data_IF_307398203415
#
_entry.id   IF_307398203415
#
_cell.length_a   1.000
_cell.length_b   1.000
_cell.length_c   1.000
_cell.angle_alpha   90.00
_cell.angle_beta   90.00
_cell.angle_gamma   90.00
#
_symmetry.space_group_name_H-M   'P 1'
#
loop_
_entity.id
_entity.type
_entity.pdbx_description
1 polymer ?
#
# COMPACT_ATOMS: atom_id res chain seq x y z
N UNK A 1 -19.35 44.57 0.81
CA UNK A 1 -18.39 45.26 0.87
C UNK A 1 -17.80 44.20 1.96
N UNK A 2 -18.40 43.97 3.01
CA UNK A 2 -17.77 42.99 4.09
C UNK A 2 -17.73 41.68 3.81
N UNK A 3 -18.78 41.22 3.38
CA UNK A 3 -18.26 39.73 2.79
C UNK A 3 -16.99 39.51 2.13
N UNK A 4 -16.73 40.29 1.10
CA UNK A 4 -15.36 40.46 0.04
C UNK A 4 -14.34 40.53 1.02
N UNK A 5 -14.36 41.30 2.18
CA UNK A 5 -13.09 41.91 2.99
C UNK A 5 -12.98 40.22 3.78
N UNK A 6 -14.04 39.60 4.52
CA UNK A 6 -14.09 38.11 5.06
C UNK A 6 -13.27 37.35 4.14
N UNK A 7 -13.81 37.27 3.06
CA UNK A 7 -13.31 36.18 2.27
C UNK A 7 -12.06 36.06 1.74
N UNK A 8 -11.46 37.84 1.46
CA UNK A 8 -10.22 38.19 1.61
C UNK A 8 -9.40 37.71 2.40
N UNK A 9 -9.82 38.00 3.77
CA UNK A 9 -8.83 37.79 4.83
C UNK A 9 -9.35 36.20 5.04
N UNK A 10 -9.91 35.10 5.01
CA UNK A 10 -9.95 34.02 5.11
C UNK A 10 -8.63 33.00 4.23
N UNK A 11 -8.96 34.01 3.26
CA UNK A 11 -7.89 33.36 1.69
C UNK A 11 -6.01 33.80 2.15
N UNK A 12 -5.98 34.81 2.93
CA UNK A 12 -4.44 35.55 3.34
C UNK A 12 -4.14 34.77 4.58
N UNK A 13 -5.25 34.74 5.42
CA UNK A 13 -5.22 34.70 7.08
C UNK A 13 -5.51 33.22 7.55
N UNK A 14 -4.98 32.28 8.16
CA UNK A 14 -4.98 31.55 8.02
C UNK A 14 -5.52 31.32 9.91
N UNK A 15 -6.77 30.99 10.19
CA UNK A 15 -7.89 30.72 11.69
C UNK A 15 -7.49 29.44 12.11
N UNK A 16 -6.19 29.43 13.15
CA UNK A 16 -6.20 27.94 13.67
C UNK A 16 -7.89 27.60 14.28
N UNK A 17 -8.11 26.59 13.45
CA UNK A 17 -9.50 25.80 14.24
C UNK A 17 -9.45 25.79 15.90
N UNK A 18 -10.33 26.69 16.58
CA UNK A 18 -9.97 25.99 18.46
C UNK A 18 -9.70 24.81 19.14
N UNK A 19 -9.84 23.75 18.34
CA UNK A 19 -9.73 22.42 18.99
C UNK A 19 -8.31 21.42 18.06
N UNK A 20 -7.79 22.31 18.03
CA UNK A 20 -6.53 21.67 17.17
C UNK A 20 -5.67 20.81 18.30
N UNK A 21 -5.72 19.62 17.97
CA UNK A 21 -4.96 18.33 18.80
C UNK A 21 -3.58 18.45 18.18
N UNK A 22 -2.39 19.66 19.06
CA UNK A 22 -1.07 19.66 18.41
C UNK A 22 -0.45 18.29 18.78
N UNK A 23 -0.40 17.68 17.83
CA UNK A 23 0.30 16.26 17.64
C UNK A 23 1.96 16.78 17.30
N UNK A 24 3.11 16.30 18.37
CA UNK A 24 4.12 16.87 18.46
C UNK A 24 4.64 15.30 17.90
N UNK A 25 5.41 15.33 17.13
CA UNK A 25 6.15 13.68 17.26
C UNK A 25 7.20 14.23 18.40
N UNK A 26 7.40 12.74 19.16
CA UNK A 26 8.47 13.28 20.61
C UNK A 26 9.31 13.31 20.05
N UNK A 27 10.68 14.08 20.61
CA UNK A 27 11.79 14.63 20.28
C UNK A 27 12.75 13.26 20.49
N UNK A 28 13.66 12.91 19.35
CA UNK A 28 14.62 11.59 19.73
C UNK A 28 15.47 12.19 20.69
N UNK A 29 15.59 11.96 21.77
CA UNK A 29 17.17 12.44 22.53
C UNK A 29 18.07 11.98 21.61
N UNK A 30 18.54 12.76 21.16
CA UNK A 30 20.02 12.91 20.43
C UNK A 30 20.81 11.45 21.05
N UNK A 31 20.74 11.67 22.17
CA UNK A 31 22.14 11.04 23.08
C UNK A 31 21.87 9.25 22.54
N UNK A 32 20.16 8.77 21.73
CA UNK A 32 19.93 7.05 21.85
C UNK A 32 20.04 7.40 20.19
N UNK A 33 20.34 8.52 19.27
CA UNK A 33 20.90 8.57 18.07
C UNK A 33 22.13 8.42 17.16
N UNK A 34 23.28 8.34 18.56
CA UNK A 34 24.56 7.90 17.97
C UNK A 34 25.02 6.65 18.18
N UNK A 35 24.09 5.60 18.15
CA UNK A 35 24.00 4.37 17.91
C UNK A 35 23.82 3.94 16.98
N UNK A 36 24.93 4.01 16.14
CA UNK A 36 24.71 3.48 14.53
C UNK A 36 24.02 2.57 14.61
N UNK A 37 22.88 2.22 14.31
CA UNK A 37 22.15 0.91 14.17
C UNK A 37 23.44 0.69 12.77
N UNK A 38 23.45 -0.51 13.33
CA UNK A 38 23.97 -1.36 12.12
C UNK A 38 22.93 -2.52 11.48
N UNK A 39 22.61 -2.17 9.99
CA UNK A 39 21.42 -2.93 9.18
C UNK A 39 21.51 -4.11 9.10
N UNK A 40 22.49 -4.75 10.11
CA UNK A 40 22.35 -6.21 10.98
C UNK A 40 22.13 -6.60 12.10
N UNK A 41 20.51 -6.05 11.84
CA UNK A 41 19.86 -6.06 13.17
C UNK A 41 19.24 -7.21 13.72
N UNK A 42 19.69 -7.17 15.23
CA UNK A 42 18.75 -7.86 15.88
C UNK A 42 17.32 -8.11 15.15
N UNK A 43 17.04 -9.47 15.06
CA UNK A 43 16.07 -9.75 14.65
C UNK A 43 15.78 -10.59 16.51
N UNK A 44 15.08 -9.76 17.50
CA UNK A 44 14.73 -10.80 18.15
C UNK A 44 13.79 -11.82 18.72
N UNK A 45 13.54 -12.03 17.03
CA UNK A 45 12.30 -12.52 16.98
C UNK A 45 12.41 -14.09 15.97
N UNK A 46 13.57 -13.90 15.61
CA UNK A 46 14.61 -15.42 14.79
C UNK A 46 14.64 -16.46 15.93
N UNK A 47 14.75 -16.50 17.59
CA UNK A 47 14.86 -17.36 18.21
C UNK A 47 13.27 -17.64 18.40
N UNK A 48 12.37 -16.70 18.37
CA UNK A 48 10.94 -17.17 19.10
C UNK A 48 10.64 -18.76 17.47
N UNK A 49 10.67 -18.09 16.12
CA UNK A 49 9.91 -18.69 15.08
C UNK A 49 10.30 -20.28 14.83
N UNK A 50 11.38 -20.19 15.39
CA UNK A 50 11.84 -21.95 15.48
C UNK A 50 11.50 -23.18 16.46
N UNK A 51 10.31 -22.32 17.10
CA UNK A 51 9.96 -23.37 17.82
C UNK A 51 8.91 -24.71 17.12
N UNK A 52 9.17 -25.88 17.62
CA UNK A 52 8.05 -26.94 16.83
C UNK A 52 6.50 -26.72 16.85
N UNK A 53 5.98 -27.41 16.39
CA UNK A 53 4.03 -27.16 16.61
C UNK A 53 4.09 -28.29 17.74
N UNK A 54 3.32 -27.67 18.81
CA UNK A 54 2.92 -28.77 20.01
C UNK A 54 1.96 -29.64 19.44
N UNK A 55 1.70 -30.55 20.79
CA UNK A 55 0.88 -31.22 20.14
C UNK A 55 -0.96 -31.36 20.88
N UNK A 56 -1.01 -30.37 21.42
CA UNK A 56 -2.20 -29.17 21.26
C UNK A 56 -2.42 -28.31 21.04
N UNK A 57 -3.84 -28.53 19.73
CA UNK A 57 -3.75 -27.37 19.12
C UNK A 57 -4.55 -26.02 19.59
N UNK A 58 -5.22 -26.00 21.08
CA UNK A 58 -5.04 -24.95 21.68
C UNK A 58 -3.69 -24.05 21.84
N UNK A 59 -2.37 -24.36 22.01
CA UNK A 59 -1.53 -23.88 22.45
C UNK A 59 -1.16 -23.28 21.05
N UNK A 60 -1.05 -24.10 19.80
CA UNK A 60 -0.57 -23.56 18.53
C UNK A 60 -1.54 -22.21 18.06
N UNK A 61 -2.86 -22.59 18.47
CA UNK A 61 -3.41 -20.86 18.18
C UNK A 61 -3.72 -20.06 18.88
N UNK A 62 -3.01 -20.03 20.29
CA UNK A 62 -2.84 -19.10 20.94
C UNK A 62 -1.75 -18.17 20.38
N UNK A 63 -0.54 -19.36 20.19
CA UNK A 63 0.94 -18.93 19.40
C UNK A 63 0.40 -17.76 17.86
N UNK A 64 -0.32 -18.61 17.84
CA UNK A 64 -0.65 -17.88 16.11
C UNK A 64 -1.67 -16.78 16.16
N UNK A 65 -2.34 -16.97 17.17
CA UNK A 65 -2.97 -15.29 17.34
C UNK A 65 -2.06 -14.27 17.93
N UNK A 66 -1.45 -14.40 18.59
CA UNK A 66 -0.58 -13.35 19.59
C UNK A 66 0.45 -13.23 18.23
N UNK A 67 1.23 -14.01 17.35
CA UNK A 67 2.33 -13.20 16.29
C UNK A 67 1.49 -13.10 15.22
N UNK A 68 0.49 -13.05 14.64
CA UNK A 68 -0.23 -12.48 13.46
C UNK A 68 -0.72 -11.13 13.91
N UNK A 69 -0.93 -11.16 15.32
CA UNK A 69 -1.86 -9.88 16.01
C UNK A 69 -3.45 -10.23 15.40
N UNK A 70 -3.85 -11.64 15.28
CA UNK A 70 -5.02 -11.63 14.91
C UNK A 70 -6.55 -11.03 15.37
N UNK A 71 -6.31 -10.01 16.23
CA UNK A 71 -7.22 -9.34 16.71
C UNK A 71 -7.47 -7.83 16.33
N UNK A 72 -6.38 -7.34 15.53
CA UNK A 72 -6.17 -6.22 14.89
C UNK A 72 -5.77 -6.62 13.60
N UNK A 73 -4.90 -7.74 12.91
CA UNK A 73 -5.13 -7.69 11.45
C UNK A 73 -6.00 -8.99 10.91
N UNK A 74 -7.44 -7.76 10.31
CA UNK A 74 -8.54 -8.07 9.90
C UNK A 74 -8.54 -9.68 8.30
N UNK A 75 -7.10 -9.54 7.95
CA UNK A 75 -7.29 -10.82 6.60
C UNK A 75 -6.36 -12.14 6.90
N UNK A 76 -6.14 -12.39 7.96
CA UNK A 76 -5.74 -13.36 8.90
C UNK A 76 -7.07 -13.91 9.35
N UNK A 77 -7.06 -14.93 8.43
CA UNK A 77 -8.37 -15.80 8.99
C UNK A 77 -7.65 -17.32 9.16
N UNK A 78 -8.27 -17.58 10.64
CA UNK A 78 -8.17 -18.94 11.69
C UNK A 78 -9.30 -19.21 11.97
N UNK A 79 -9.94 -20.53 10.71
CA UNK A 79 -11.29 -21.35 11.00
C UNK A 79 -10.81 -22.28 11.95
N UNK A 80 -11.66 -22.84 12.93
CA UNK A 80 -11.56 -23.51 13.79
C UNK A 80 -12.76 -24.54 13.37
N UNK A 81 -12.57 -26.51 13.17
CA UNK A 81 -13.32 -27.05 13.15
C UNK A 81 -13.51 -28.44 13.57
N UNK A 82 -14.58 -29.75 13.95
CA UNK A 82 -13.87 -30.30 13.93
C UNK A 82 -13.62 -31.52 12.63
N UNK A 83 -13.05 -32.16 12.78
CA UNK A 83 -12.74 -33.60 11.85
C UNK A 83 -13.40 -34.74 12.33
N UNK A 84 -14.23 -35.66 11.64
CA UNK A 84 -14.63 -37.01 11.93
C UNK A 84 -13.78 -37.90 11.11
N UNK A 85 -13.17 -38.72 11.89
CA UNK A 85 -12.47 -39.91 11.57
C UNK A 85 -12.97 -41.35 12.31
N UNK A 86 -13.26 -41.86 11.67
CA UNK A 86 -13.41 -43.39 12.21
C UNK A 86 -14.46 -43.13 13.48
N UNK A 87 -15.06 -42.54 13.17
CA UNK A 87 -15.98 -42.51 14.40
C UNK A 87 -15.25 -41.79 16.04
N UNK A 88 -14.40 -40.81 15.51
CA UNK A 88 -13.47 -39.84 16.88
C UNK A 88 -13.65 -38.95 16.02
N UNK A 89 -14.10 -37.75 16.99
CA UNK A 89 -13.31 -36.06 16.56
C UNK A 89 -12.47 -35.70 16.78
N UNK A 90 -11.82 -35.11 15.88
CA UNK A 90 -10.63 -34.66 16.09
C UNK A 90 -10.73 -32.74 15.70
N UNK A 91 -10.26 -31.81 16.61
CA UNK A 91 -9.98 -30.09 16.60
C UNK A 91 -9.40 -30.30 15.61
N UNK A 92 -9.37 -29.32 14.86
CA UNK A 92 -8.51 -28.88 13.50
C UNK A 92 -8.55 -27.11 13.37
N UNK A 93 -7.53 -26.36 12.90
CA UNK A 93 -7.57 -25.23 12.79
C UNK A 93 -6.85 -25.23 10.96
N UNK A 94 -7.73 -24.36 10.29
CA UNK A 94 -7.14 -23.74 9.32
C UNK A 94 -6.74 -22.55 9.44
N UNK A 95 -5.03 -22.23 9.20
CA UNK A 95 -5.10 -20.96 8.41
C UNK A 95 -4.41 -20.55 7.30
N UNK A 96 -5.18 -19.14 7.10
CA UNK A 96 -4.97 -18.37 6.01
C UNK A 96 -5.22 -17.09 5.63
N UNK A 97 -3.85 -16.34 4.58
CA UNK A 97 -4.24 -15.35 4.65
C UNK A 97 -5.95 -14.95 3.07
N UNK A 98 -6.64 -13.83 3.72
CA UNK A 98 -7.75 -13.62 3.00
C UNK A 98 -6.93 -12.92 1.31
N UNK A 99 -7.87 -13.21 0.54
CA UNK A 99 -7.17 -12.16 -0.63
C UNK A 99 -6.22 -12.68 -1.24
N UNK A 100 -5.37 -13.61 -0.51
CA UNK A 100 -4.14 -14.46 -1.15
C UNK A 100 -4.54 -15.62 -1.80
N UNK A 101 -5.62 -16.42 -1.06
CA UNK A 101 -5.73 -17.73 -1.45
C UNK A 101 -6.99 -17.76 -1.92
N UNK A 102 -7.34 -19.19 -3.39
CA UNK A 102 -8.33 -18.64 -3.96
C UNK A 102 -9.28 -19.91 -2.79
N UNK A 103 -10.51 -19.23 -2.35
CA UNK A 103 -11.42 -19.93 -1.59
C UNK A 103 -12.52 -21.04 -2.00
N UNK A 104 -12.83 -21.19 -3.40
CA UNK A 104 -13.29 -21.79 -3.80
C UNK A 104 -12.44 -23.60 -3.79
N UNK A 105 -10.98 -23.14 -3.39
CA UNK A 105 -9.78 -24.58 -3.81
C UNK A 105 -10.08 -24.86 -2.39
N UNK A 106 -10.05 -24.09 -0.97
CA UNK A 106 -10.56 -24.18 0.46
C UNK A 106 -11.71 -24.81 0.76
N UNK A 107 -12.81 -24.09 -0.08
CA UNK A 107 -14.15 -24.69 0.02
C UNK A 107 -14.33 -26.15 -0.41
N UNK A 108 -13.93 -26.47 -1.70
CA UNK A 108 -14.45 -27.64 -2.29
C UNK A 108 -13.45 -28.66 -1.70
N UNK A 109 -12.07 -28.55 -1.79
CA UNK A 109 -10.44 -29.28 -1.59
C UNK A 109 -10.16 -29.84 -0.07
N UNK A 110 -10.51 -28.85 0.56
CA UNK A 110 -9.90 -28.77 2.02
C UNK A 110 -10.92 -28.98 2.81
N UNK A 111 -11.95 -27.98 3.09
CA UNK A 111 -13.21 -27.75 3.90
C UNK A 111 -14.30 -29.14 4.08
N UNK A 112 -14.66 -29.43 2.48
CA UNK A 112 -15.76 -30.16 2.00
C UNK A 112 -14.98 -31.54 2.35
N UNK A 113 -14.37 -32.09 2.06
CA UNK A 113 -13.37 -33.43 2.28
C UNK A 113 -13.08 -33.87 3.71
N UNK A 114 -12.86 -32.68 4.24
CA UNK A 114 -12.35 -32.98 5.76
C UNK A 114 -14.06 -32.43 6.62
N UNK A 115 -14.81 -32.02 6.52
CA UNK A 115 -16.38 -31.81 7.64
C UNK A 115 -16.98 -32.99 7.12
N UNK A 116 -16.80 -33.07 5.36
CA UNK A 116 -17.89 -34.67 5.14
C UNK A 116 -17.66 -36.10 6.13
N UNK A 117 -19.12 -35.93 7.14
CA UNK A 117 -18.93 -37.32 7.92
C UNK A 117 -18.61 -38.42 6.61
N UNK A 118 -17.27 -39.01 6.77
CA UNK A 118 -17.13 -40.04 5.93
C UNK A 118 -17.23 -40.66 6.54
N UNK A 119 -18.70 -41.42 6.51
CA UNK A 119 -18.96 -42.46 6.33
C UNK A 119 -17.94 -43.72 5.54
N UNK A 120 -16.82 -43.98 6.38
CA UNK A 120 -16.02 -44.91 5.95
C UNK A 120 -16.67 -45.78 6.94
N UNK A 121 -18.27 -46.73 6.52
CA UNK A 121 -18.56 -47.31 7.08
C UNK A 121 -17.16 -48.59 6.33
N UNK A 122 -16.57 -49.06 7.35
CA UNK A 122 -16.06 -50.03 7.20
C UNK A 122 -17.29 -51.35 7.33
N UNK A 123 -18.09 -51.86 6.04
CA UNK A 123 -18.81 -53.06 6.51
C UNK A 123 -18.34 -54.03 7.10
N UNK A 124 -18.63 -54.46 8.34
CA UNK A 124 -17.70 -55.51 8.62
C UNK A 124 -17.80 -56.72 7.51
N UNK A 125 -17.07 -57.01 7.67
CA UNK A 125 -16.64 -58.43 6.45
C UNK A 125 -17.54 -59.31 7.59
N UNK A 126 -18.58 -59.50 7.73
CA UNK A 126 -19.28 -60.63 8.12
C UNK A 126 -19.09 -61.94 7.51
N UNK A 127 -17.91 -62.76 8.01
CA UNK A 127 -18.11 -64.30 8.16
C UNK A 127 -18.44 -64.63 7.12
N UNK A 128 -17.54 -65.08 5.95
CA UNK A 128 -17.52 -66.35 4.85
C UNK A 128 -16.10 -66.11 4.73
N UNK A 129 -15.60 -67.39 5.16
CA UNK A 129 -14.39 -68.38 4.78
C UNK A 129 -13.19 -68.27 5.74
N UNK A 130 -13.20 -69.18 6.36
CA UNK A 130 -12.32 -69.84 7.48
C UNK A 130 -11.03 -70.33 6.03
N UNK A 131 -10.03 -70.31 6.58
CA UNK A 131 -8.74 -70.87 6.13
C UNK A 131 -7.68 -70.05 5.48
N UNK A 132 -6.57 -70.03 6.07
CA UNK A 132 -5.31 -70.03 5.82
C UNK A 132 -5.29 -68.06 5.12
N UNK A 133 -5.34 -67.23 5.83
CA UNK A 133 -4.54 -65.98 5.90
C UNK A 133 -3.45 -65.65 7.03
N UNK A 134 -2.59 -65.73 6.80
CA UNK A 134 -1.36 -65.71 7.38
C UNK A 134 -1.54 -64.28 7.79
N UNK A 135 -2.18 -63.40 9.20
CA UNK A 135 -2.51 -62.13 9.98
C UNK A 135 -1.23 -61.26 9.22
N UNK A 136 -1.51 -60.56 8.38
CA UNK A 136 -0.69 -59.50 8.17
C UNK A 136 -1.23 -58.49 9.35
N UNK A 137 0.44 -58.07 10.10
CA UNK A 137 0.42 -57.40 11.16
C UNK A 137 -0.76 -56.11 10.75
N UNK A 138 -1.60 -55.65 11.69
CA UNK A 138 -2.74 -54.51 11.28
C UNK A 138 -1.22 -53.44 11.53
N UNK A 139 -1.57 -52.83 10.91
CA UNK A 139 -0.53 -51.63 10.88
C UNK A 139 -1.28 -50.44 11.78
N UNK A 140 -0.55 -50.27 12.59
CA UNK A 140 -0.75 -49.14 13.69
C UNK A 140 -1.31 -47.97 12.59
N UNK A 141 -3.16 -47.81 13.37
CA UNK A 141 -3.41 -46.70 12.64
C UNK A 141 -2.82 -44.94 13.10
N UNK A 142 -2.04 -44.48 11.79
CA UNK A 142 -1.85 -43.12 11.88
C UNK A 142 -2.26 -42.45 11.30
N UNK A 143 -2.59 -41.37 12.20
CA UNK A 143 -3.57 -40.48 11.65
C UNK A 143 -2.99 -39.21 10.67
N UNK A 144 -1.76 -38.97 10.40
CA UNK A 144 -1.07 -37.87 10.01
C UNK A 144 -0.84 -38.83 8.82
N UNK A 145 -0.81 -39.76 8.39
CA UNK A 145 -0.58 -40.65 7.26
C UNK A 145 -2.12 -40.68 6.47
N UNK A 146 -3.06 -41.04 7.70
CA UNK A 146 -4.22 -41.34 6.82
C UNK A 146 -4.65 -39.32 6.49
N UNK A 147 -4.99 -38.57 7.23
CA UNK A 147 -5.10 -37.30 6.51
C UNK A 147 -4.07 -37.15 5.10
N UNK A 148 -2.80 -36.90 5.15
CA UNK A 148 -2.00 -36.92 4.34
C UNK A 148 -2.39 -37.69 2.90
N UNK A 149 -2.73 -39.25 2.84
CA UNK A 149 -2.72 -39.95 1.87
C UNK A 149 -4.14 -40.03 1.60
N UNK A 150 -5.47 -39.58 2.25
CA UNK A 150 -6.62 -40.23 1.83
C UNK A 150 -7.36 -39.37 1.76
N UNK A 151 -7.35 -38.15 3.10
CA UNK A 151 -8.34 -36.62 2.94
C UNK A 151 -8.20 -36.05 2.47
N UNK A 152 -6.98 -35.54 2.15
CA UNK A 152 -6.65 -34.01 1.07
C UNK A 152 -6.49 -34.87 -0.30
N UNK A 153 -7.46 -34.47 -0.97
CA UNK A 153 -7.45 -34.66 -2.38
C UNK A 153 -6.18 -33.58 -3.07
N UNK A 154 -5.63 -32.73 -2.41
CA UNK A 154 -4.68 -31.83 -3.16
C UNK A 154 -3.51 -32.41 -3.48
N UNK A 155 -3.09 -31.69 -4.71
CA UNK A 155 -1.90 -32.37 -5.60
C UNK A 155 0.15 -31.86 -4.90
N UNK A 156 -0.59 -30.67 -4.23
CA UNK A 156 0.53 -30.38 -3.41
C UNK A 156 0.49 -30.13 -1.99
N UNK A 157 1.39 -31.20 -1.62
CA UNK A 157 0.63 -30.95 0.49
C UNK A 157 2.38 -31.17 0.86
N UNK A 158 2.81 -30.18 2.30
CA UNK A 158 3.93 -30.30 2.33
C UNK A 158 3.83 -30.44 4.13
N UNK A 159 4.44 -31.31 4.91
CA UNK A 159 4.38 -31.40 6.08
C UNK A 159 5.89 -30.30 6.91
N UNK A 160 4.81 -29.60 7.72
CA UNK A 160 6.16 -28.55 8.30
C UNK A 160 5.72 -29.19 9.35
N UNK A 161 7.38 -28.62 10.86
CA UNK A 161 7.32 -29.00 11.85
C UNK A 161 7.36 -27.82 12.96
N UNK A 162 7.50 -27.13 12.10
CA UNK A 162 8.17 -25.72 12.54
C UNK A 162 6.84 -24.73 12.77
N UNK A 163 6.67 -23.57 13.47
CA UNK A 163 6.39 -22.40 13.09
C UNK A 163 6.78 -21.69 11.98
N UNK A 164 8.10 -21.43 11.54
CA UNK A 164 8.86 -20.59 10.77
C UNK A 164 8.40 -21.35 9.32
N UNK A 165 8.12 -22.41 9.17
CA UNK A 165 7.65 -23.02 7.85
C UNK A 165 6.38 -23.15 7.65
N UNK A 166 5.35 -23.04 8.67
CA UNK A 166 4.00 -22.50 8.41
C UNK A 166 3.80 -21.06 8.19
N UNK A 167 4.49 -20.28 8.64
CA UNK A 167 4.14 -18.89 8.88
C UNK A 167 4.96 -18.10 7.28
N UNK A 168 5.62 -18.87 6.99
CA UNK A 168 6.78 -18.39 5.62
C UNK A 168 5.75 -19.25 4.46
N UNK A 169 4.69 -20.38 4.44
CA UNK A 169 4.15 -20.57 3.56
C UNK A 169 2.72 -20.20 3.62
N UNK A 170 1.81 -19.55 4.76
CA UNK A 170 0.98 -18.67 4.74
C UNK A 170 1.28 -17.25 4.22
N UNK A 171 2.42 -16.30 4.55
CA UNK A 171 2.70 -15.56 3.89
C UNK A 171 2.74 -15.34 2.38
N UNK A 172 3.10 -16.97 1.72
CA UNK A 172 3.51 -16.91 0.26
C UNK A 172 2.01 -17.14 -0.16
N UNK A 173 1.25 -17.41 0.64
CA UNK A 173 -0.38 -17.52 0.12
C UNK A 173 -0.70 -18.98 -0.27
N UNK A 174 -0.12 -19.57 0.73
CA UNK A 174 -0.70 -20.92 1.32
C UNK A 174 -1.72 -21.16 2.68
N UNK A 175 -2.66 -22.10 2.28
CA UNK A 175 -3.11 -22.39 3.28
C UNK A 175 -2.54 -23.64 4.39
N UNK A 176 -2.56 -23.37 5.73
CA UNK A 176 -1.87 -24.02 6.58
C UNK A 176 -3.43 -25.21 7.84
N UNK A 177 -3.26 -26.27 7.76
CA UNK A 177 -4.27 -26.93 8.49
C UNK A 177 -3.03 -27.46 10.02
N UNK A 178 -4.03 -27.48 10.84
CA UNK A 178 -3.18 -28.01 11.82
C UNK A 178 -4.12 -28.72 12.72
N UNK A 179 -3.78 -30.14 13.09
CA UNK A 179 -4.80 -30.83 13.70
C UNK A 179 -4.84 -31.04 15.07
N UNK A 180 -5.23 -31.19 16.18
CA UNK A 180 -4.77 -31.72 17.58
C UNK A 180 -3.95 -32.87 17.29
N UNK A 181 -3.95 -33.41 18.26
CA UNK A 181 -2.99 -34.69 18.69
C UNK A 181 -1.89 -34.83 18.06
N UNK A 182 -1.05 -33.95 16.52
CA UNK A 182 -0.33 -33.80 15.97
C UNK A 182 0.64 -32.80 15.85
N UNK A 183 1.83 -32.96 15.91
CA UNK A 183 3.08 -32.20 15.89
C UNK A 183 3.15 -31.79 14.57
N UNK A 184 2.38 -31.75 13.66
CA UNK A 184 2.96 -31.90 12.26
C UNK A 184 1.75 -31.01 11.42
N UNK A 185 2.29 -29.74 10.67
CA UNK A 185 0.85 -29.27 10.41
C UNK A 185 1.20 -29.57 8.53
N UNK A 186 0.08 -29.39 8.25
CA UNK A 186 0.04 -29.60 6.54
C UNK A 186 -0.67 -28.35 6.00
N UNK A 187 1.04 -27.74 4.95
CA UNK A 187 0.82 -26.73 4.33
C UNK A 187 0.30 -26.77 2.90
N UNK A 188 -0.59 -26.41 2.35
CA UNK A 188 -1.56 -26.54 1.07
C UNK A 188 -1.50 -25.38 0.19
N UNK A 189 -1.21 -25.79 -1.44
CA UNK A 189 -0.76 -25.23 -2.01
C UNK A 189 -2.40 -24.66 -2.35
N UNK A 190 -2.94 -22.66 -2.31
CA UNK A 190 -4.38 -22.98 -2.84
C UNK A 190 -4.03 -21.31 -3.07
N UNK A 191 -3.01 -21.15 -3.83
CA UNK A 191 -2.69 -20.01 -4.07
C UNK A 191 -3.88 -19.23 -5.03
N UNK A 192 -4.46 -17.94 -4.89
CA UNK A 192 -5.45 -17.48 -6.02
C UNK A 192 -5.27 -15.97 -5.74
N UNK A 193 -4.13 -15.49 -6.66
CA UNK A 193 -4.04 -14.27 -6.87
C UNK A 193 -5.28 -13.64 -7.63
N UNK A 194 -5.67 -13.00 -7.60
CA UNK A 194 -6.51 -12.20 -8.97
C UNK A 194 -5.68 -11.37 -9.15
N UNK A 195 -5.18 -11.85 -10.72
CA UNK A 195 -3.86 -11.26 -11.75
C UNK A 195 -4.62 -10.37 -13.01
N UNK A 196 -5.89 -10.96 -13.43
CA UNK A 196 -6.65 -10.16 -14.15
C UNK A 196 -7.36 -8.97 -14.46
N UNK A 197 -7.33 -8.54 -13.28
CA UNK A 197 -7.59 -6.84 -12.91
C UNK A 197 -6.58 -6.05 -12.39
N UNK A 198 -5.11 -6.75 -12.57
CA UNK A 198 -3.76 -5.51 -12.08
C UNK A 198 -3.66 -5.05 -13.29
N UNK A 199 -3.89 -3.73 -13.56
CA UNK A 199 -4.12 -2.54 -14.89
C UNK A 199 -2.09 -2.19 -14.66
N UNK A 200 -2.06 -1.18 -15.37
CA UNK A 200 -0.47 -0.59 -15.85
C UNK A 200 -0.88 0.60 -14.97
N UNK A 201 0.62 1.32 -14.12
CA UNK A 201 0.57 3.02 -14.05
C UNK A 201 -0.18 3.42 -15.22
N UNK A 202 -0.94 4.45 -15.04
CA UNK A 202 -1.02 5.57 -15.83
C UNK A 202 -0.39 6.68 -15.64
N UNK A 203 -0.39 7.22 -14.49
CA UNK A 203 0.60 8.36 -13.92
C UNK A 203 2.03 8.35 -13.28
N UNK A 204 2.34 7.25 -12.71
CA UNK A 204 3.61 6.80 -12.35
C UNK A 204 4.50 5.76 -13.50
N UNK A 205 4.58 5.78 -14.80
CA UNK A 205 4.89 4.90 -15.62
C UNK A 205 6.70 4.76 -15.34
N UNK A 206 7.24 3.42 -15.11
CA UNK A 206 8.50 3.35 -15.23
C UNK A 206 8.96 2.52 -16.39
N UNK A 207 10.24 3.09 -16.62
CA UNK A 207 11.02 1.68 -17.65
C UNK A 207 11.03 0.59 -17.07
N UNK A 208 11.83 0.79 -15.87
CA UNK A 208 12.51 -0.55 -15.24
C UNK A 208 11.62 -0.46 -14.06
N UNK A 209 11.27 -1.49 -13.82
CA UNK A 209 10.60 -2.07 -12.40
C UNK A 209 8.73 -2.78 -12.72
N UNK A 210 8.35 -3.07 -11.43
CA UNK A 210 6.99 -3.40 -11.34
C UNK A 210 6.21 -2.58 -12.45
N UNK A 211 5.21 -3.31 -12.79
CA UNK A 211 4.16 -2.45 -13.56
C UNK A 211 2.82 -2.74 -13.44
N UNK A 212 2.59 -2.94 -12.16
CA UNK A 212 1.62 -3.31 -11.68
C UNK A 212 1.06 -1.71 -11.32
N UNK A 213 0.03 -1.74 -10.82
CA UNK A 213 -0.95 -0.80 -10.35
C UNK A 213 -1.90 -0.68 -9.04
N UNK A 214 -2.37 0.09 -8.37
CA UNK A 214 -3.42 -0.69 -7.58
C UNK A 214 -5.01 -0.57 -8.51
N UNK A 215 -5.73 -1.30 -8.15
CA UNK A 215 -7.22 -1.08 -8.04
C UNK A 215 -8.27 -0.89 -7.21
N UNK A 216 -9.75 -0.50 -8.09
CA UNK A 216 -10.88 -0.06 -7.12
C UNK A 216 -10.99 -0.82 -6.06
N UNK A 217 -10.73 -1.93 -5.89
CA UNK A 217 -11.19 -3.30 -5.15
C UNK A 217 -10.34 -3.28 -4.34
N UNK A 218 -10.48 -2.99 -2.90
CA UNK A 218 -9.61 -2.84 -1.80
C UNK A 218 -8.91 -3.93 -1.35
N UNK A 219 -9.74 -5.07 -1.10
CA UNK A 219 -9.19 -6.91 -1.34
C UNK A 219 -8.13 -7.19 -1.83
N UNK A 220 -8.16 -6.89 -3.45
CA UNK A 220 -6.99 -6.87 -4.72
C UNK A 220 -5.85 -6.02 -3.92
N UNK A 221 -5.75 -4.48 -3.44
CA UNK A 221 -4.49 -4.14 -3.47
C UNK A 221 -3.87 -4.18 -1.90
N UNK A 222 -4.91 -4.46 -0.76
CA UNK A 222 -4.38 -5.39 0.41
C UNK A 222 -3.39 -6.72 -0.03
N UNK A 223 -3.86 -7.71 -0.84
CA UNK A 223 -3.09 -8.58 -1.90
C UNK A 223 -2.00 -8.67 -2.23
N UNK A 224 -2.04 -7.33 -2.65
CA UNK A 224 -0.99 -6.56 -3.44
C UNK A 224 0.33 -6.49 -2.58
N UNK A 225 0.04 -5.78 -1.83
CA UNK A 225 0.32 -5.25 -0.34
C UNK A 225 1.36 -6.68 0.35
N UNK A 226 0.62 -7.22 0.26
CA UNK A 226 0.82 -9.12 1.45
C UNK A 226 1.89 -9.45 0.71
N UNK A 227 1.80 -9.32 -0.75
CA UNK A 227 2.55 -10.00 -1.39
C UNK A 227 3.53 -9.73 -1.55
N UNK A 228 3.96 -8.53 -2.23
CA UNK A 228 5.32 -8.05 -1.54
C UNK A 228 6.07 -7.90 -0.41
N UNK A 229 5.03 -7.82 0.87
CA UNK A 229 6.30 -8.03 2.35
C UNK A 229 5.51 -9.05 2.79
N UNK A 230 6.40 -10.16 2.57
CA UNK A 230 6.15 -11.58 2.79
C UNK A 230 6.33 -11.53 4.23
N UNK A 231 5.17 -11.11 5.46
CA UNK A 231 6.59 -10.77 6.57
C UNK A 231 4.90 -11.02 8.11
N UNK A 232 4.97 -11.58 9.03
CA UNK A 232 3.91 -11.51 9.55
C UNK A 232 3.76 -10.29 10.49
N UNK A 233 4.56 -9.33 10.79
CA UNK A 233 4.53 -8.22 11.29
C UNK A 233 3.61 -7.10 10.71
N UNK A 234 3.31 -7.47 9.31
CA UNK A 234 2.66 -6.18 8.57
C UNK A 234 0.82 -6.73 8.88
N UNK A 235 0.39 -5.62 9.09
CA UNK A 235 -0.51 -5.29 10.28
C UNK A 235 -1.56 -4.55 8.86
N UNK A 236 -2.87 -5.43 8.74
CA UNK A 236 -3.81 -4.53 7.53
C UNK A 236 -5.24 -4.86 8.74
N UNK A 237 -5.35 -3.28 9.06
CA UNK A 237 -6.18 -3.34 10.01
C UNK A 237 -7.54 -2.50 8.88
N UNK A 238 -8.89 -2.92 8.88
CA UNK A 238 -9.89 -2.71 8.17
C UNK A 238 -10.95 -2.16 8.86
N UNK A 239 -10.83 -0.66 8.76
CA UNK A 239 -11.84 0.41 9.34
C UNK A 239 -13.14 0.51 8.08
N UNK A 240 -14.22 1.29 8.72
CA UNK A 240 -15.22 1.90 7.97
C UNK A 240 -15.54 3.24 8.13
N UNK A 241 -15.41 4.08 6.89
CA UNK A 241 -15.70 5.36 7.07
C UNK A 241 -17.11 5.80 6.22
N UNK A 242 -18.16 6.84 6.89
CA UNK A 242 -18.83 7.55 6.54
C UNK A 242 -20.27 6.74 6.82
N UNK A 243 -21.31 7.74 7.04
CA UNK A 243 -22.21 7.26 7.48
C UNK A 243 -23.44 6.48 6.47
N UNK A 244 -23.31 7.26 5.60
CA UNK A 244 -24.03 6.76 4.29
C UNK A 244 -23.23 5.61 3.62
N UNK A 245 -21.77 5.50 3.26
CA UNK A 245 -21.40 4.89 2.26
C UNK A 245 -21.01 3.81 2.85
N UNK A 246 -20.23 3.83 4.21
CA UNK A 246 -19.86 3.22 4.89
C UNK A 246 -18.54 2.45 4.30
N UNK A 247 -17.94 3.38 3.62
CA UNK A 247 -16.66 3.33 2.92
C UNK A 247 -15.71 2.15 3.64
N UNK A 248 -15.05 1.26 3.00
CA UNK A 248 -14.09 0.28 3.66
C UNK A 248 -13.06 1.39 3.26
N UNK A 249 -11.86 1.24 4.26
CA UNK A 249 -10.49 1.85 4.57
C UNK A 249 -9.86 0.91 4.96
N UNK A 250 -8.49 0.41 4.46
CA UNK A 250 -7.29 -0.33 4.91
C UNK A 250 -6.14 0.71 5.22
N UNK A 251 -6.04 0.07 6.97
CA UNK A 251 -4.54 0.89 7.49
C UNK A 251 -3.21 0.11 7.88
N UNK A 252 -2.32 0.17 6.26
CA UNK A 252 -1.29 -0.62 6.95
C UNK A 252 -0.30 -0.33 6.98
N UNK A 253 0.37 -0.91 7.84
CA UNK A 253 1.82 -0.74 8.63
C UNK A 253 2.59 -1.77 9.10
N UNK A 254 4.09 -1.53 9.06
CA UNK A 254 4.94 -2.68 10.13
C UNK A 254 5.07 -2.62 11.68
N UNK A 255 4.61 -3.61 12.03
CA UNK A 255 4.40 -3.51 14.10
C UNK A 255 5.73 -2.86 14.73
N UNK A 256 6.56 -3.58 13.71
CA UNK A 256 7.78 -3.29 14.50
C UNK A 256 8.76 -2.31 13.71
N UNK A 257 8.66 -1.44 12.62
CA UNK A 257 8.87 -0.13 12.43
C UNK A 257 8.51 0.72 12.68
N UNK A 258 7.18 0.73 12.71
CA UNK A 258 6.20 2.02 12.16
C UNK A 258 6.20 2.38 13.59
N UNK A 259 6.41 3.92 13.48
CA UNK A 259 6.04 4.38 15.19
C UNK A 259 4.50 4.82 15.36
N UNK A 260 4.43 3.77 16.66
CA UNK A 260 3.28 3.63 17.16
C UNK A 260 2.24 5.04 17.55
N UNK A 261 2.99 5.89 17.91
CA UNK A 261 2.21 7.69 17.89
C UNK A 261 1.58 7.63 16.59
N UNK A 262 2.30 7.42 15.25
CA UNK A 262 2.34 7.93 13.48
C UNK A 262 0.89 7.04 13.45
N UNK A 263 0.97 5.76 14.07
CA UNK A 263 -0.21 5.02 14.03
C UNK A 263 -1.76 5.12 14.41
N UNK A 264 -1.39 5.62 16.10
CA UNK A 264 -2.46 5.84 16.67
C UNK A 264 -3.29 7.36 16.09
N UNK A 265 -2.14 8.64 15.74
CA UNK A 265 -3.05 9.60 15.35
C UNK A 265 -3.50 9.14 13.80
N UNK A 266 -3.48 8.79 12.88
CA UNK A 266 -4.01 8.16 11.52
C UNK A 266 -4.96 7.65 12.11
N UNK A 267 -5.53 6.14 12.67
CA UNK A 267 -6.45 5.64 13.76
C UNK A 267 -7.23 6.78 13.94
N UNK A 268 -6.49 7.49 14.42
CA UNK A 268 -7.83 8.27 15.12
C UNK A 268 -8.42 9.32 14.74
N UNK A 269 -7.30 10.09 13.56
CA UNK A 269 -8.30 10.93 12.17
C UNK A 269 -9.46 10.57 11.69
N UNK A 270 -9.04 8.79 10.78
CA UNK A 270 -10.20 8.19 10.58
C UNK A 270 -11.09 7.92 11.15
N UNK A 271 -11.25 7.38 12.42
CA UNK A 271 -12.32 7.12 13.44
C UNK A 271 -13.15 8.16 13.59
N UNK A 272 -12.20 9.00 13.87
CA UNK A 272 -13.16 10.61 14.32
C UNK A 272 -14.02 11.36 12.70
N UNK A 273 -13.61 10.83 11.90
CA UNK A 273 -14.32 11.74 10.91
C UNK A 273 -16.04 11.36 10.56
N UNK A 274 -16.54 12.54 10.64
CA UNK A 274 -17.83 13.22 10.73
C UNK A 274 -18.41 13.13 9.20
N UNK A 275 -18.36 12.78 8.43
CA UNK A 275 -19.08 12.58 7.38
C UNK A 275 -19.93 11.64 6.59
N UNK A 276 -20.51 12.39 5.92
CA UNK A 276 -22.27 11.14 5.25
C UNK A 276 -21.29 10.08 4.32
N UNK A 277 -20.21 11.03 3.58
CA UNK A 277 -19.92 9.57 1.86
C UNK A 277 -18.04 10.42 1.93
N UNK A 278 -17.51 9.07 1.76
CA UNK A 278 -16.25 9.36 0.83
C UNK A 278 -16.11 7.99 -0.45
N UNK A 279 -15.71 8.80 -1.03
CA UNK A 279 -15.69 8.07 -2.38
C UNK A 279 -14.12 7.78 -3.27
N UNK A 280 -13.77 8.71 -2.55
CA UNK A 280 -12.08 8.46 -2.92
C UNK A 280 -10.70 8.47 -2.49
N UNK A 281 -10.03 8.78 -2.42
CA UNK A 281 -8.87 8.93 -1.44
C UNK A 281 -8.57 10.05 -1.26
N UNK A 282 -8.53 10.80 -2.83
CA UNK A 282 -8.30 12.43 -2.62
C UNK A 282 -9.49 13.16 -1.96
N UNK A 283 -10.86 12.37 -1.26
CA UNK A 283 -11.34 13.32 -0.05
C UNK A 283 -11.01 12.89 1.13
N UNK A 284 -10.92 11.64 1.25
CA UNK A 284 -10.02 11.39 2.74
C UNK A 284 -8.55 12.13 3.10
N UNK A 285 -8.12 11.98 1.97
CA UNK A 285 -6.60 13.27 2.38
C UNK A 285 -6.68 14.27 2.49
N UNK A 286 -8.09 15.52 1.61
CA UNK A 286 -8.04 16.63 2.36
C UNK A 286 -8.85 16.72 3.78
N UNK A 287 -9.70 15.36 4.10
CA UNK A 287 -10.36 15.27 5.25
C UNK A 287 -9.21 15.16 6.74
N UNK A 288 -7.84 14.53 6.64
CA UNK A 288 -7.38 13.82 7.52
C UNK A 288 -5.95 14.76 7.16
N UNK A 289 -6.15 16.00 6.48
CA UNK A 289 -4.94 16.70 6.73
C UNK A 289 -4.82 17.58 7.94
N UNK A 290 -3.39 18.16 8.27
CA UNK A 290 -3.31 18.96 9.52
C UNK A 290 -3.95 20.11 9.15
N UNK A 291 -3.77 20.81 7.63
CA UNK A 291 -3.86 22.31 7.35
C UNK A 291 -4.53 21.83 5.90
N UNK A 292 -5.79 22.28 5.74
CA UNK A 292 -6.41 22.09 4.25
C UNK A 292 -5.82 23.93 3.31
N UNK A 293 -5.39 24.37 4.39
CA UNK A 293 -5.04 25.77 3.39
C UNK A 293 -3.62 25.14 2.96
N UNK A 294 -2.74 24.26 3.14
CA UNK A 294 -1.25 24.08 2.70
C UNK A 294 -1.70 23.92 1.27
N UNK A 295 -0.27 24.67 0.85
CA UNK A 295 -0.15 24.40 -0.59
C UNK A 295 0.19 23.49 -0.87
N UNK A 296 1.42 22.56 -0.54
CA UNK A 296 1.97 21.38 -0.53
C UNK A 296 0.99 19.97 0.14
N UNK A 297 0.99 18.99 -0.65
CA UNK A 297 0.02 17.93 0.13
C UNK A 297 1.32 17.59 1.18
N UNK A 298 0.26 16.90 2.35
CA UNK A 298 1.14 16.23 3.81
C UNK A 298 0.80 14.46 3.43
N UNK A 299 0.65 14.71 2.53
CA UNK A 299 0.17 13.05 2.15
C UNK A 299 1.16 12.62 0.72
N UNK A 300 1.46 11.42 0.32
CA UNK A 300 1.82 10.85 -0.60
C UNK A 300 1.08 10.29 -1.70
N UNK A 301 0.11 10.24 -2.29
CA UNK A 301 -1.10 9.79 -3.19
C UNK A 301 -0.11 8.89 -4.47
N UNK A 302 -0.08 7.44 -4.25
CA UNK A 302 0.20 7.10 -5.78
C UNK A 302 -0.33 5.27 -5.74
N UNK A 303 -0.55 5.47 -7.41
CA UNK A 303 -0.95 3.84 -7.59
C UNK A 303 0.02 2.53 -7.87
N UNK A 304 1.15 2.71 -7.40
CA UNK A 304 2.43 1.54 -7.10
C UNK A 304 2.09 0.88 -5.85
N UNK A 305 2.08 0.08 -6.15
CA UNK A 305 2.20 -1.19 -4.95
C UNK A 305 3.77 -1.32 -4.60
N UNK A 306 4.72 -1.25 -5.22
CA UNK A 306 5.98 -1.03 -5.09
C UNK A 306 6.41 0.04 -4.61
N UNK A 307 5.79 1.76 -5.17
CA UNK A 307 6.13 2.37 -4.63
C UNK A 307 5.52 2.12 -2.50
N UNK A 308 4.29 2.53 -2.24
CA UNK A 308 3.60 1.76 -1.42
C UNK A 308 4.10 0.64 0.08
N UNK A 309 4.83 0.07 -0.14
CA UNK A 309 5.70 -1.16 0.35
C UNK A 309 7.01 -0.45 0.63
N UNK A 310 7.75 0.10 -0.43
CA UNK A 310 9.30 0.50 0.06
C UNK A 310 9.15 1.72 1.35
N UNK A 311 7.82 2.37 1.30
CA UNK A 311 7.17 3.45 2.18
C UNK A 311 7.06 2.84 3.70
N UNK A 312 6.35 1.71 3.54
CA UNK A 312 5.80 0.71 4.72
C UNK A 312 7.25 0.59 5.71
N UNK A 313 8.02 -0.48 4.81
CA UNK A 313 9.13 -0.68 4.92
C UNK A 313 10.62 0.39 5.52
N UNK A 314 10.19 1.47 5.62
CA UNK A 314 10.75 3.01 5.49
C UNK A 314 9.83 3.22 7.57
N UNK A 315 8.42 2.89 7.27
CA UNK A 315 8.21 2.72 8.97
C UNK A 315 6.97 3.73 8.80
N UNK A 316 6.48 4.12 7.39
CA UNK A 316 5.08 4.78 7.43
C UNK A 316 3.86 4.32 7.29
N UNK A 317 2.81 4.83 7.42
CA UNK A 317 1.80 4.08 7.44
C UNK A 317 1.01 4.53 5.95
N UNK A 318 0.45 3.50 5.28
CA UNK A 318 -0.17 3.62 3.73
C UNK A 318 -1.77 3.26 4.16
N UNK A 319 -2.36 4.42 3.55
CA UNK A 319 -3.99 4.09 3.71
C UNK A 319 -4.40 3.73 2.19
N UNK A 320 -5.24 2.75 2.03
CA UNK A 320 -6.46 2.06 1.11
C UNK A 320 -7.89 2.55 0.89
N UNK A 321 -8.10 3.01 0.43
CA UNK A 321 -9.84 3.23 0.20
C UNK A 321 -10.10 3.13 -0.69
N UNK A 322 -11.37 1.88 -0.72
CA UNK A 322 -12.20 1.30 -1.34
C UNK A 322 -13.12 2.14 -2.67
N UNK A 323 -12.80 1.86 -3.82
CA UNK A 323 -13.41 2.55 -4.76
C UNK A 323 -12.14 3.24 -5.40
N UNK A 324 -11.08 3.10 -4.96
CA UNK A 324 -9.87 4.03 -5.52
C UNK A 324 -8.86 3.53 -5.57
N UNK A 325 -8.03 3.37 -6.92
CA UNK A 325 -6.54 2.85 -7.15
C UNK A 325 -5.58 4.05 -6.69
N UNK A 326 -5.64 4.45 -5.74
CA UNK A 326 -4.42 5.54 -5.33
C UNK A 326 -4.45 4.96 -3.57
N UNK A 327 -3.16 4.67 -3.34
CA UNK A 327 -2.78 4.55 -1.61
C UNK A 327 -2.26 6.17 -1.11
N UNK A 328 -2.60 6.50 -0.03
CA UNK A 328 -1.92 7.71 0.70
C UNK A 328 -1.09 7.05 1.69
N UNK A 329 0.33 8.02 1.69
CA UNK A 329 1.32 7.45 2.11
C UNK A 329 1.64 8.80 3.32
N UNK A 330 1.89 8.50 4.35
CA UNK A 330 1.62 9.28 5.49
C UNK A 330 3.15 9.01 6.47
N UNK A 331 3.55 10.17 7.17
CA UNK A 331 3.61 11.45 6.76
C UNK A 331 4.66 11.71 5.60
N UNK A 332 3.95 12.51 4.50
CA UNK A 332 5.21 13.36 3.25
C UNK A 332 6.67 14.15 3.50
N UNK A 333 7.57 13.83 2.88
CA UNK A 333 8.54 14.86 3.45
C UNK A 333 8.80 15.62 2.30
N UNK A 334 9.10 16.88 1.93
CA UNK A 334 9.14 17.52 0.70
C UNK A 334 9.55 16.59 -0.39
N UNK A 335 10.88 16.33 0.08
CA UNK A 335 12.10 15.28 -0.59
C UNK A 335 11.36 14.31 -1.92
N UNK A 336 10.45 13.73 -0.94
CA UNK A 336 9.42 12.58 -1.39
C UNK A 336 8.91 13.00 -2.73
N UNK A 337 8.55 14.21 -2.72
CA UNK A 337 7.90 14.70 -4.76
C UNK A 337 9.17 15.36 -5.31
N UNK A 338 10.41 15.13 -4.84
CA UNK A 338 11.63 15.05 -6.13
C UNK A 338 11.81 13.82 -6.21
N UNK A 339 11.53 12.65 -5.51
CA UNK A 339 11.87 11.29 -6.22
C UNK A 339 10.75 10.57 -6.96
N UNK A 340 11.15 10.12 -7.94
CA UNK A 340 10.63 9.58 -8.93
C UNK A 340 10.99 8.00 -8.16
N UNK A 341 9.51 6.79 -8.92
CA UNK A 341 9.92 5.52 -8.59
C UNK A 341 11.08 5.07 -9.56
N UNK A 342 11.10 5.54 -10.50
CA UNK A 342 12.28 5.33 -11.50
C UNK A 342 13.50 4.92 -10.82
N UNK A 343 14.01 5.85 -9.89
CA UNK A 343 15.03 5.96 -9.03
C UNK A 343 16.15 5.13 -8.08
N UNK A 344 14.87 4.14 -7.80
CA UNK A 344 15.33 2.93 -6.76
C UNK A 344 15.58 2.26 -7.61
N UNK A 345 15.25 2.02 -8.97
CA UNK A 345 16.01 0.99 -9.98
C UNK A 345 17.21 1.12 -11.14
N UNK A 346 17.71 2.65 -10.72
CA UNK A 346 18.33 3.63 -11.10
C UNK A 346 20.03 3.12 -10.78
N UNK A 347 21.30 3.20 -10.62
CA UNK A 347 22.18 3.01 -10.23
C UNK A 347 22.32 4.37 -8.92
N UNK A 348 23.07 4.08 -7.74
CA UNK A 348 22.99 5.54 -7.05
C UNK A 348 23.48 6.64 -7.44
N UNK A 349 24.65 6.33 -8.05
CA UNK A 349 25.59 8.15 -8.54
C UNK A 349 24.20 8.60 -9.50
N UNK A 350 24.09 7.97 -10.61
CA UNK A 350 22.82 8.22 -11.33
C UNK A 350 21.90 8.57 -10.42
N UNK A 351 20.85 8.09 -9.89
CA UNK A 351 19.90 8.48 -9.47
C UNK A 351 19.98 10.15 -8.74
N UNK A 352 20.78 9.81 -8.12
CA UNK A 352 21.55 10.96 -7.03
C UNK A 352 21.63 12.17 -8.49
N UNK A 353 22.29 12.07 -9.31
CA UNK A 353 22.44 13.23 -10.24
C UNK A 353 21.17 13.68 -10.83
N UNK A 354 20.36 13.09 -11.16
CA UNK A 354 18.91 13.06 -11.60
C UNK A 354 18.34 13.93 -10.74
N UNK A 355 18.45 13.24 -8.99
CA UNK A 355 17.57 14.40 -8.03
C UNK A 355 18.30 16.09 -7.67
N UNK A 356 19.51 15.91 -8.24
CA UNK A 356 19.90 17.20 -8.27
C UNK A 356 19.73 17.72 -9.75
N UNK A 357 19.46 17.43 -10.63
CA UNK A 357 19.00 18.23 -11.51
C UNK A 357 17.98 18.86 -11.58
N UNK A 358 16.41 17.93 -10.53
CA UNK A 358 15.83 18.11 -10.50
C UNK A 358 15.31 19.09 -9.59
N UNK A 359 16.28 19.31 -8.39
CA UNK A 359 16.26 20.53 -7.34
C UNK A 359 16.42 21.26 -8.74
N UNK A 360 17.71 21.79 -9.17
CA UNK A 360 18.54 23.14 -9.92
C UNK A 360 16.94 23.54 -10.96
N UNK A 361 16.55 22.59 -11.26
CA UNK A 361 15.41 22.45 -12.66
C UNK A 361 14.05 23.62 -11.66
N UNK A 362 13.51 23.28 -10.52
CA UNK A 362 12.56 23.81 -9.51
C UNK A 362 13.36 25.24 -9.23
N UNK A 363 14.77 25.36 -9.21
CA UNK A 363 14.90 26.69 -8.59
C UNK A 363 15.18 27.71 -9.93
N UNK A 364 16.07 26.91 -10.87
CA UNK A 364 15.67 28.17 -11.99
C UNK A 364 14.39 28.37 -12.16
N UNK A 365 13.19 27.17 -12.40
CA UNK A 365 12.09 27.67 -13.04
C UNK A 365 11.30 29.09 -12.22
N UNK A 366 11.60 28.60 -10.35
CA UNK A 366 10.91 29.66 -9.59
C UNK A 366 11.55 30.76 -9.68
N UNK A 367 13.27 31.29 -9.58
CA UNK A 367 13.84 32.24 -9.72
C UNK A 367 13.60 32.93 -11.56
N UNK A 368 13.46 32.44 -12.92
CA UNK A 368 13.59 32.33 -13.59
C UNK A 368 12.84 34.01 -14.21
N UNK A 369 11.36 34.19 -13.99
CA UNK A 369 10.60 35.08 -14.46
C UNK A 369 11.38 36.16 -13.37
N UNK A 370 11.60 36.22 -12.18
CA UNK A 370 12.38 37.22 -11.33
C UNK A 370 13.29 37.92 -12.14
N UNK A 371 14.18 37.30 -12.15
CA UNK A 371 15.60 37.26 -13.18
C UNK A 371 15.39 37.93 -14.13
N UNK A 372 14.55 37.45 -15.04
CA UNK A 372 14.28 38.36 -16.25
C UNK A 372 13.74 40.00 -16.39
N UNK A 373 13.15 39.73 -15.19
CA UNK A 373 12.17 41.05 -15.02
C UNK A 373 13.35 42.19 -14.44
N UNK A 374 14.31 41.32 -13.58
CA UNK A 374 15.50 42.49 -12.62
C UNK A 374 16.95 42.72 -14.04
N UNK A 375 16.89 41.73 -14.89
CA UNK A 375 17.94 42.13 -16.00
C UNK A 375 17.07 43.52 -16.56
N UNK A 376 16.16 42.95 -17.40
CA UNK A 376 15.53 43.84 -18.64
C UNK A 376 15.06 45.26 -17.94
N UNK A 377 14.45 45.69 -16.66
CA UNK A 377 14.54 46.87 -16.27
C UNK A 377 14.96 47.34 -15.72
N UNK A 378 16.15 46.64 -14.82
CA UNK A 378 17.37 47.25 -13.31
C UNK A 378 18.70 47.24 -13.76
N UNK A 379 18.65 46.24 -14.51
CA UNK A 379 20.22 45.69 -14.81
C UNK A 379 20.84 45.53 -16.42
N UNK A 380 19.91 46.25 -17.36
CA UNK A 380 19.90 46.44 -18.61
C UNK A 380 21.60 46.49 -19.03
N UNK A 381 22.52 46.85 -18.52
CA UNK A 381 23.80 46.73 -18.97
C UNK A 381 24.45 45.84 -18.75
N UNK A 382 23.64 44.81 -18.44
CA UNK A 382 24.14 43.10 -18.70
C UNK A 382 23.79 42.41 -20.02
N UNK A 383 22.72 43.05 -20.69
CA UNK A 383 22.53 42.50 -21.67
C UNK A 383 23.61 42.97 -22.97
N UNK A 384 23.61 42.40 -23.76
CA UNK A 384 24.52 42.73 -25.06
C UNK A 384 23.37 43.81 -25.97
N UNK A 385 24.33 44.33 -26.58
CA UNK A 385 23.55 46.13 -26.98
C UNK A 385 22.34 45.64 -28.13
N UNK A 386 23.14 44.55 -28.96
CA UNK A 386 21.83 44.35 -29.82
C UNK A 386 20.38 43.52 -29.22
N UNK A 387 20.74 42.55 -28.19
CA UNK A 387 19.62 42.28 -27.94
C UNK A 387 18.74 43.11 -27.24
N UNK A 388 19.32 44.15 -26.29
CA UNK A 388 18.69 45.03 -25.70
C UNK A 388 17.46 45.72 -26.51
N UNK A 389 18.25 46.66 -27.43
CA UNK A 389 17.51 47.39 -28.78
C UNK A 389 16.40 46.69 -29.39
N UNK A 390 16.62 45.07 -29.56
CA UNK A 390 15.60 43.88 -29.90
C UNK A 390 14.49 43.73 -29.16
N UNK A 391 14.59 43.60 -27.76
CA UNK A 391 13.46 43.72 -26.48
C UNK A 391 12.93 45.08 -26.59
N UNK A 392 14.12 46.07 -26.75
CA UNK A 392 13.35 47.66 -26.63
C UNK A 392 12.12 47.99 -27.32
N UNK A 393 12.85 47.50 -29.11
CA UNK A 393 12.08 47.67 -30.11
C UNK A 393 10.42 46.67 -30.08
N UNK A 394 10.90 45.44 -30.14
CA UNK A 394 9.23 44.53 -29.29
C UNK A 394 8.82 45.04 -28.33
N UNK A 395 9.06 46.03 -27.70
CA UNK A 395 7.92 46.53 -26.27
C UNK A 395 7.58 47.83 -26.69
N UNK A 396 8.17 48.70 -27.57
CA UNK A 396 7.75 50.09 -28.04
C UNK A 396 6.19 49.80 -28.15
N UNK A 397 5.24 48.30 -28.74
CA UNK A 397 4.16 48.29 -28.72
C UNK A 397 3.57 47.73 -27.96
N UNK A 398 3.56 47.37 -26.65
CA UNK A 398 3.01 46.86 -25.35
C UNK A 398 2.71 47.97 -24.81
N UNK A 399 1.62 48.42 -24.29
CA UNK A 399 0.85 49.06 -23.34
C UNK A 399 1.37 48.78 -21.52
N UNK A 400 1.66 47.70 -21.45
CA UNK A 400 1.93 47.08 -20.05
C UNK A 400 3.56 47.23 -19.75
N UNK A 401 3.70 47.21 -18.79
CA UNK A 401 4.87 46.91 -17.20
C UNK A 401 4.88 45.29 -17.79
N UNK A 402 6.19 45.30 -17.90
CA UNK A 402 7.07 43.89 -17.89
C UNK A 402 6.20 43.22 -16.91
N UNK A 403 6.43 43.50 -15.70
CA UNK A 403 6.03 42.60 -14.53
C UNK A 403 4.45 41.96 -14.66
N UNK A 404 3.68 42.73 -14.80
CA UNK A 404 2.33 42.70 -15.51
C UNK A 404 2.33 42.06 -16.78
N UNK A 405 2.89 42.01 -17.82
CA UNK A 405 3.12 41.68 -19.25
C UNK A 405 3.25 39.95 -19.06
N UNK A 406 4.24 39.37 -18.11
CA UNK A 406 4.71 38.26 -17.55
C UNK A 406 4.00 37.62 -16.99
N UNK A 407 3.01 38.39 -15.61
CA UNK A 407 1.78 37.75 -14.75
C UNK A 407 0.55 37.00 -16.08
N UNK A 408 0.46 38.12 -17.14
CA UNK A 408 -0.86 37.90 -17.89
C UNK A 408 -0.29 36.54 -18.80
N UNK A 409 0.89 36.45 -19.21
CA UNK A 409 1.53 35.56 -19.53
C UNK A 409 1.06 34.18 -19.15
N UNK A 410 1.90 34.17 -17.61
CA UNK A 410 1.51 32.84 -16.70
C UNK A 410 0.43 32.41 -16.56
N UNK A 411 -0.41 33.72 -16.48
CA UNK A 411 -2.31 33.30 -16.26
C UNK A 411 -2.44 32.87 -17.50
N UNK A 412 -2.14 33.12 -18.51
CA UNK A 412 -2.81 32.49 -20.07
C UNK A 412 -2.09 30.82 -20.08
N UNK A 413 -1.04 30.52 -19.93
CA UNK A 413 -0.87 29.44 -19.74
C UNK A 413 -1.32 28.52 -18.41
N UNK A 414 -1.81 28.87 -18.01
CA UNK A 414 -2.11 28.17 -16.43
C UNK A 414 -4.11 27.60 -17.19
N UNK A 415 -4.35 28.94 -17.69
CA UNK A 415 -6.39 29.21 -18.56
C UNK A 415 -5.42 27.63 -19.67
N UNK A 416 -4.72 27.55 -20.19
CA UNK A 416 -4.58 26.48 -21.19
C UNK A 416 -4.03 25.16 -20.61
N UNK A 417 -3.34 25.24 -19.89
CA UNK A 417 -3.38 23.92 -19.40
C UNK A 417 -4.96 23.73 -18.83
N UNK A 418 -5.61 23.90 -18.08
CA UNK A 418 -6.41 23.89 -17.33
C UNK A 418 -7.40 23.52 -18.38
N UNK A 419 -7.98 23.98 -19.29
CA UNK A 419 -8.54 23.87 -20.75
C UNK A 419 -8.10 22.08 -21.11
N UNK A 420 -6.79 22.04 -21.45
CA UNK A 420 -6.03 21.17 -21.98
C UNK A 420 -6.42 20.18 -21.19
N UNK A 421 -6.46 19.98 -19.94
CA UNK A 421 -7.18 18.61 -18.80
C UNK A 421 -8.61 18.22 -19.15
N UNK A 422 -9.22 19.37 -19.56
CA UNK A 422 -10.69 19.58 -19.84
C UNK A 422 -11.13 18.14 -21.41
N UNK A 423 -10.02 18.94 -22.35
CA UNK A 423 -10.71 18.34 -23.92
C UNK A 423 -10.33 17.19 -23.69
N UNK A 424 -11.03 15.96 -24.21
CA UNK A 424 -10.78 14.73 -24.35
C UNK A 424 -9.43 14.54 -25.36
N UNK A 425 -8.66 13.75 -24.80
CA UNK A 425 -7.61 13.01 -25.27
C UNK A 425 -7.04 13.40 -26.65
N UNK A 426 -7.86 12.67 -27.54
CA UNK A 426 -7.39 13.36 -29.08
C UNK A 426 -7.58 14.45 -29.43
N UNK A 427 -7.56 15.61 -28.62
CA UNK A 427 -7.91 16.75 -29.46
C UNK A 427 -6.62 17.56 -28.25
N UNK A 428 -6.67 17.19 -27.12
CA UNK A 428 -5.61 17.91 -26.34
C UNK A 428 -4.42 17.95 -26.38
N UNK A 429 -3.44 17.10 -27.07
CA UNK A 429 -2.55 17.64 -27.29
C UNK A 429 -1.76 18.46 -28.66
N UNK A 430 -3.10 18.14 -29.62
CA UNK A 430 -2.92 19.62 -30.38
C UNK A 430 -3.08 20.70 -30.30
N UNK A 431 -4.36 20.65 -29.72
CA UNK A 431 -4.96 22.39 -29.02
C UNK A 431 -3.19 22.84 -28.13
N UNK A 432 -2.47 22.35 -27.10
CA UNK A 432 -1.03 22.43 -26.79
C UNK A 432 -0.36 23.01 -28.03
N UNK A 433 -0.35 22.21 -28.62
CA UNK A 433 0.74 21.88 -29.45
C UNK A 433 0.91 23.38 -30.42
N UNK A 434 -0.65 23.46 -30.93
CA UNK A 434 -0.84 24.76 -32.44
C UNK A 434 -0.72 26.04 -31.39
N UNK A 435 -0.96 25.98 -29.96
CA UNK A 435 -1.26 27.39 -29.40
C UNK A 435 0.65 27.84 -28.93
N UNK A 436 1.22 26.73 -28.46
CA UNK A 436 2.79 26.88 -28.40
C UNK A 436 3.41 27.41 -29.46
N UNK A 437 3.15 26.63 -31.22
CA UNK A 437 3.44 27.56 -31.95
C UNK A 437 2.88 28.71 -32.27
N UNK A 438 2.02 29.43 -32.45
CA UNK A 438 1.55 30.39 -32.84
C UNK A 438 2.20 31.50 -31.48
N UNK A 439 2.07 31.03 -30.24
CA UNK A 439 2.99 31.96 -29.19
C UNK A 439 4.15 32.02 -29.61
N UNK A 440 4.81 31.65 -29.78
CA UNK A 440 6.11 31.25 -30.36
C UNK A 440 6.57 32.14 -31.84
N UNK A 441 5.68 32.04 -32.93
CA UNK A 441 5.72 32.18 -34.19
C UNK A 441 5.67 34.28 -33.83
N UNK A 442 4.63 35.00 -33.19
CA UNK A 442 4.12 36.04 -32.68
C UNK A 442 5.46 36.96 -31.44
N UNK A 443 6.55 35.68 -31.22
CA UNK A 443 7.18 36.57 -30.82
C UNK A 443 8.45 36.54 -31.14
N UNK A 444 8.52 36.32 -32.42
CA UNK A 444 9.51 36.45 -32.96
C UNK A 444 9.33 37.70 -34.58
#
# INVERSE_FOLDING_TARGET
>A
MERLKHFFKSLFFYHEPRDTYEFSLPEKNDEEASKKVNPKLFNPDEQENNQNLYDTLSVNIDFIKVKYNTLINSDIILREFNLSIRNKEYKACLLFIDGMVDSELIDNFILRPLMSKNCGSSKPISSAITNNITVKKVKKFNLEDYIYTSLLPQNSIKKATTFEEIFSAVNGGDCALIVDTLNVGFVLDVKGFETRSISEPKNEIVIRGSQEAFVEKIRTNTSMIRRLVNNENLIIENTTVGTLTKTKVAICYLKNIANNDLVAEVKYRINNLDVQHIISSGQLEQLIQDNSLALFPQMIATERPDKAVNHILEGRVVVLVNGSPYSLIMPAVFIDFLSSPEDINLKFRYSNLLKFIRIIAIIITLFLPGFYVAITNYHTELLPTELLFTIAASRNTVPFPVIFEIFLMEFSFELIREAGLRVPTPIGPTIRNCWCINIAERLQ
#
